data_IF_296648458233
#
_entry.id   IF_296648458233
#
_cell.length_a   1.000
_cell.length_b   1.000
_cell.length_c   1.000
_cell.angle_alpha   90.00
_cell.angle_beta   90.00
_cell.angle_gamma   90.00
#
_symmetry.space_group_name_H-M   'P 1'
#
loop_
_entity.id
_entity.type
_entity.pdbx_description
1 polymer ?
#
# COMPACT_ATOMS: atom_id res chain seq x y z
N UNK A 1 31.14 -12.36 5.81
CA UNK A 1 29.70 -12.00 6.64
C UNK A 1 28.67 -13.44 7.43
N UNK A 2 28.80 -13.30 8.87
CA UNK A 2 28.10 -14.65 9.48
C UNK A 2 26.59 -14.08 8.60
N UNK A 3 25.98 -15.20 7.98
CA UNK A 3 24.44 -15.36 7.97
C UNK A 3 23.69 -14.91 8.87
N UNK A 4 23.49 -13.93 9.26
CA UNK A 4 22.47 -13.14 10.28
C UNK A 4 21.36 -13.92 10.03
N UNK A 5 20.70 -14.84 10.55
CA UNK A 5 18.78 -15.14 10.33
C UNK A 5 18.16 -14.52 11.29
N UNK A 6 17.61 -13.99 10.43
CA UNK A 6 15.93 -12.76 10.55
C UNK A 6 15.29 -13.94 11.09
N UNK A 7 14.07 -13.64 11.56
CA UNK A 7 12.88 -14.55 12.03
C UNK A 7 11.87 -14.08 10.66
N UNK A 8 11.66 -15.43 10.40
CA UNK A 8 10.38 -15.56 9.47
C UNK A 8 11.15 -15.32 7.81
N UNK A 9 10.55 -15.67 6.71
CA UNK A 9 10.98 -15.91 5.43
C UNK A 9 11.95 -14.61 5.34
N UNK A 10 12.92 -14.92 4.41
CA UNK A 10 13.25 -13.34 3.89
C UNK A 10 13.27 -13.08 2.76
N UNK A 11 13.32 -11.99 1.93
CA UNK A 11 13.15 -11.11 1.15
C UNK A 11 13.95 -11.36 -0.21
N UNK A 12 13.38 -11.12 -1.33
CA UNK A 12 14.02 -11.20 -2.85
C UNK A 12 14.61 -10.46 -3.29
N UNK A 13 14.44 -8.92 -2.59
CA UNK A 13 15.17 -7.77 -3.29
C UNK A 13 16.34 -7.53 -2.33
N UNK A 14 17.44 -8.47 -2.04
CA UNK A 14 18.55 -8.61 -1.39
C UNK A 14 18.75 -7.69 -0.09
N UNK A 15 17.79 -7.01 1.10
CA UNK A 15 17.66 -6.14 1.63
C UNK A 15 17.38 -7.34 2.88
N UNK A 16 17.42 -6.54 4.45
CA UNK A 16 17.05 -7.10 5.61
C UNK A 16 15.46 -7.51 5.87
N UNK A 17 14.69 -6.98 4.47
CA UNK A 17 13.12 -6.77 4.84
C UNK A 17 12.86 -8.77 4.65
N UNK A 18 11.32 -8.86 4.97
CA UNK A 18 11.03 -10.17 5.25
C UNK A 18 10.51 -10.19 3.62
N UNK A 19 9.78 -11.38 3.19
CA UNK A 19 8.95 -12.02 1.77
C UNK A 19 7.67 -10.86 1.52
N UNK A 20 6.87 -10.81 2.82
CA UNK A 20 5.98 -9.63 2.52
C UNK A 20 6.23 -8.64 2.58
N UNK A 21 7.26 -7.80 3.38
CA UNK A 21 7.79 -6.65 2.91
C UNK A 21 7.85 -6.16 1.02
N UNK A 22 8.82 -7.22 1.09
CA UNK A 22 9.41 -6.92 -0.17
C UNK A 22 8.28 -7.25 -1.18
N UNK A 23 7.06 -7.98 -1.17
CA UNK A 23 5.89 -8.18 -1.95
C UNK A 23 4.83 -7.13 -1.59
N UNK A 24 4.80 -6.60 -0.68
CA UNK A 24 4.13 -4.71 -0.72
C UNK A 24 4.95 -3.81 -1.16
N UNK A 25 6.43 -3.96 -0.51
CA UNK A 25 7.12 -2.65 -2.02
C UNK A 25 6.73 -2.67 -3.07
N UNK A 26 7.05 -4.24 -3.65
CA UNK A 26 6.46 -3.88 -4.92
C UNK A 26 5.47 -3.94 -5.55
N UNK A 27 4.43 -4.81 -4.88
CA UNK A 27 3.32 -4.17 -4.96
C UNK A 27 2.60 -2.85 -5.24
N UNK A 28 3.11 -2.04 -4.25
CA UNK A 28 2.53 -0.34 -4.19
C UNK A 28 3.57 0.34 -5.68
N UNK A 29 4.77 -0.51 -6.33
CA UNK A 29 5.26 0.15 -7.41
C UNK A 29 4.41 -0.11 -8.20
N UNK A 30 4.11 -1.31 -8.77
CA UNK A 30 2.69 -1.31 -9.42
C UNK A 30 1.43 -0.98 -9.53
N UNK A 31 0.89 -0.63 -8.56
CA UNK A 31 -0.34 0.02 -7.96
C UNK A 31 -0.64 1.36 -8.50
N UNK A 32 0.96 2.26 -8.23
CA UNK A 32 0.64 3.79 -8.23
C UNK A 32 0.83 3.72 -9.50
N UNK A 33 1.13 3.04 -11.01
CA UNK A 33 1.14 3.19 -12.04
C UNK A 33 -0.22 2.66 -12.89
N UNK A 34 -0.71 1.54 -12.30
CA UNK A 34 -1.72 1.04 -12.84
C UNK A 34 -3.16 1.83 -12.63
N UNK A 35 -3.14 2.55 -11.03
CA UNK A 35 -4.05 2.94 -10.47
C UNK A 35 -4.11 4.64 -11.80
N UNK A 36 -2.77 5.54 -11.91
CA UNK A 36 -2.69 6.40 -12.98
C UNK A 36 -3.71 5.98 -14.33
N UNK A 37 -2.78 4.83 -14.81
CA UNK A 37 -3.89 4.10 -16.48
C UNK A 37 -5.32 3.90 -16.07
N UNK A 38 -5.26 3.08 -14.75
CA UNK A 38 -7.08 3.10 -14.67
C UNK A 38 -7.50 4.43 -15.08
N UNK A 39 -7.58 5.84 -14.51
CA UNK A 39 -7.96 6.71 -14.24
C UNK A 39 -7.70 7.58 -15.96
N UNK A 40 -6.23 7.43 -16.48
CA UNK A 40 -6.26 7.67 -17.81
C UNK A 40 -7.58 6.93 -18.52
N UNK A 41 -7.49 5.87 -18.72
CA UNK A 41 -8.83 4.86 -19.23
C UNK A 41 -10.43 5.78 -19.11
N UNK A 42 -10.57 5.75 -18.14
CA UNK A 42 -11.80 6.75 -17.81
C UNK A 42 -11.92 8.25 -18.17
N UNK A 43 -10.86 8.71 -17.99
CA UNK A 43 -10.82 10.44 -18.83
C UNK A 43 -10.37 10.56 -19.70
N UNK A 44 -9.71 9.80 -20.73
CA UNK A 44 -9.23 9.46 -22.48
C UNK A 44 -9.80 9.26 -23.45
N UNK A 45 -10.45 7.92 -22.62
CA UNK A 45 -10.63 6.66 -23.50
C UNK A 45 -12.27 6.23 -23.08
N UNK A 46 -12.75 6.67 -22.29
CA UNK A 46 -14.68 6.40 -21.98
C UNK A 46 -14.35 5.07 -21.46
N UNK A 47 -13.13 4.19 -20.97
CA UNK A 47 -13.30 2.23 -21.27
C UNK A 47 -13.74 2.48 -19.28
N UNK A 48 -14.86 2.90 -18.96
CA UNK A 48 -15.27 2.27 -17.89
C UNK A 48 -15.29 0.96 -17.26
N UNK A 49 -15.88 0.46 -18.35
CA UNK A 49 -15.83 -1.25 -17.70
C UNK A 49 -14.35 -2.04 -17.51
N UNK A 50 -13.35 -1.31 -18.01
CA UNK A 50 -12.16 -2.00 -17.60
C UNK A 50 -11.51 -1.17 -16.70
N UNK A 51 -11.75 -0.02 -16.20
CA UNK A 51 -11.66 0.55 -14.98
C UNK A 51 -12.24 -0.15 -13.91
N UNK A 52 -13.43 -0.35 -13.92
CA UNK A 52 -13.84 -1.11 -13.11
C UNK A 52 -13.33 -2.49 -12.84
N UNK A 53 -12.78 -3.14 -13.76
CA UNK A 53 -12.21 -4.49 -13.87
C UNK A 53 -10.99 -3.89 -12.92
N UNK A 54 -10.08 -3.37 -13.33
CA UNK A 54 -8.67 -3.00 -12.70
C UNK A 54 -8.62 -2.50 -11.55
N UNK A 55 -9.78 -2.00 -10.80
CA UNK A 55 -9.90 -1.34 -9.33
C UNK A 55 -11.07 -2.72 -8.61
N UNK A 56 -11.36 -3.15 -9.29
CA UNK A 56 -11.71 -4.38 -8.15
C UNK A 56 -10.73 -5.47 -7.96
N UNK A 57 -10.38 -5.99 -9.20
CA UNK A 57 -9.46 -6.64 -9.24
C UNK A 57 -8.13 -6.15 -8.53
N UNK A 58 -7.40 -5.26 -8.18
CA UNK A 58 -6.84 -4.26 -7.45
C UNK A 58 -7.25 -4.72 -6.15
N UNK A 59 -8.66 -4.24 -5.78
CA UNK A 59 -8.79 -3.96 -4.32
C UNK A 59 -8.75 -5.56 -3.91
N UNK A 60 -9.25 -6.42 -4.77
CA UNK A 60 -9.51 -7.94 -3.83
C UNK A 60 -7.87 -8.44 -3.70
N UNK A 61 -6.89 -8.30 -5.19
CA UNK A 61 -5.56 -8.79 -4.74
C UNK A 61 -5.11 -7.74 -3.59
N UNK A 62 -4.99 -6.41 -3.19
CA UNK A 62 -3.91 -5.90 -2.30
C UNK A 62 -5.16 -6.23 -1.08
N UNK A 63 -6.39 -6.03 -0.92
CA UNK A 63 -6.82 -7.08 0.58
C UNK A 63 -6.53 -7.68 0.99
N UNK A 64 -6.12 -9.06 0.51
CA UNK A 64 -5.69 -10.34 0.45
C UNK A 64 -4.03 -10.19 0.71
N UNK A 65 -3.32 -9.14 -0.01
CA UNK A 65 -2.21 -9.04 0.05
C UNK A 65 -1.61 -8.23 1.34
N UNK A 66 -2.24 -7.51 1.35
CA UNK A 66 -2.59 -6.62 3.11
C UNK A 66 -2.71 -7.75 4.10
N UNK A 67 -3.74 -8.58 4.35
CA UNK A 67 -3.98 -9.34 5.40
C UNK A 67 -3.15 -10.31 5.39
N UNK A 68 -2.50 -10.93 4.66
CA UNK A 68 -1.46 -12.07 5.01
C UNK A 68 -0.15 -10.94 5.36
N UNK A 69 -0.30 -9.72 4.85
CA UNK A 69 1.28 -9.07 5.57
C UNK A 69 0.79 -8.31 7.00
N UNK A 70 -0.42 -8.28 7.20
CA UNK A 70 -0.75 -8.29 8.82
C UNK A 70 -0.78 -9.01 9.76
N UNK A 71 -0.61 -10.64 8.98
CA UNK A 71 -0.55 -11.66 10.08
C UNK A 71 1.08 -11.95 9.94
N UNK A 72 1.84 -11.66 9.20
CA UNK A 72 3.41 -12.18 8.91
C UNK A 72 3.79 -11.20 10.19
N UNK A 73 3.31 -9.98 9.92
CA UNK A 73 4.10 -8.65 11.04
C UNK A 73 3.55 -8.97 12.27
N UNK A 74 2.46 -9.88 12.53
CA UNK A 74 2.17 -10.69 14.25
C UNK A 74 2.69 -11.34 14.39
N UNK A 75 3.22 -12.29 13.94
CA UNK A 75 4.38 -13.70 14.00
C UNK A 75 5.51 -13.11 13.96
N UNK A 76 6.09 -11.96 13.03
CA UNK A 76 7.39 -11.85 13.05
C UNK A 76 7.16 -10.41 12.75
N UNK A 77 7.56 -9.75 13.85
CA UNK A 77 7.81 -8.39 14.52
C UNK A 77 9.06 -7.51 13.47
N UNK A 78 8.38 -6.72 12.44
CA UNK A 78 9.13 -5.79 11.71
C UNK A 78 10.69 -5.45 12.85
N UNK A 79 10.52 -5.25 14.00
CA UNK A 79 11.23 -4.47 14.58
C UNK A 79 12.62 -5.60 14.57
N UNK A 80 12.07 -6.85 14.52
CA UNK A 80 13.36 -7.81 14.61
C UNK A 80 14.32 -7.17 13.23
N UNK A 81 14.18 -7.31 12.67
CA UNK A 81 14.99 -7.18 11.14
C UNK A 81 15.05 -5.62 11.00
N UNK A 82 14.50 -4.78 12.00
CA UNK A 82 15.28 -3.73 11.73
C UNK A 82 16.29 -2.96 12.52
N UNK A 83 16.00 -3.97 13.37
CA UNK A 83 17.77 -3.97 14.63
C UNK A 83 18.92 -3.46 14.24
N UNK A 84 19.33 -3.75 12.75
CA UNK A 84 20.30 -3.40 12.19
C UNK A 84 20.51 -1.83 11.62
N UNK A 85 19.67 -1.74 11.65
CA UNK A 85 19.50 0.00 11.14
C UNK A 85 20.08 1.06 12.00
N UNK A 86 20.99 1.78 11.66
CA UNK A 86 21.37 2.76 12.82
C UNK A 86 20.47 3.82 12.57
N UNK A 87 18.89 3.82 11.96
CA UNK A 87 17.89 5.21 12.54
C UNK A 87 16.86 4.36 13.02
N UNK A 88 17.34 2.69 13.92
CA UNK A 88 15.96 2.34 15.13
C UNK A 88 16.80 2.04 16.23
N UNK A 89 16.15 2.67 16.65
CA UNK A 89 16.12 2.61 18.41
C UNK A 89 15.54 1.38 19.19
N UNK A 90 15.98 0.40 19.39
CA UNK A 90 14.78 -0.73 19.95
C UNK A 90 14.00 0.09 21.48
N UNK A 91 15.11 0.54 22.06
CA UNK A 91 14.28 1.10 23.53
C UNK A 91 13.45 2.10 23.15
N UNK A 92 13.77 2.91 22.02
CA UNK A 92 12.52 4.08 21.87
C UNK A 92 11.88 3.92 20.56
N UNK A 93 11.39 2.35 19.87
CA UNK A 93 10.62 2.31 19.05
C UNK A 93 9.76 2.76 18.08
N UNK A 94 9.31 4.09 18.92
CA UNK A 94 8.02 4.68 18.23
C UNK A 94 8.80 6.01 18.39
N UNK A 95 9.81 6.42 18.65
CA UNK A 95 10.63 7.96 19.01
C UNK A 95 11.84 8.07 18.18
N UNK A 96 12.24 7.01 17.38
CA UNK A 96 12.96 7.11 16.82
C UNK A 96 13.01 6.96 15.56
N UNK A 97 14.22 7.69 14.38
CA UNK A 97 13.60 7.88 12.80
C UNK A 97 12.63 6.63 12.15
N UNK A 98 12.87 5.73 12.73
CA UNK A 98 12.34 4.66 11.40
C UNK A 98 11.24 4.42 12.01
N UNK A 99 10.97 4.61 13.87
CA UNK A 99 9.18 5.08 14.13
C UNK A 99 8.41 5.79 14.09
N UNK A 100 8.97 6.99 13.85
CA UNK A 100 8.04 8.09 13.12
C UNK A 100 8.07 7.84 11.80
N UNK A 101 9.54 7.66 10.80
CA UNK A 101 8.50 7.08 9.36
C UNK A 101 8.01 5.88 9.56
N UNK A 102 7.33 4.86 10.46
CA UNK A 102 6.37 4.17 10.23
C UNK A 102 4.92 4.69 10.82
N UNK A 103 5.02 5.53 11.75
CA UNK A 103 3.84 6.46 11.99
C UNK A 103 3.67 7.52 11.09
N UNK A 104 4.13 8.16 10.04
CA UNK A 104 3.37 8.72 9.17
C UNK A 104 3.11 7.74 8.03
N UNK A 105 3.55 6.94 7.64
CA UNK A 105 3.44 5.90 6.61
C UNK A 105 1.57 5.38 7.12
N UNK A 106 1.25 5.05 8.95
CA UNK A 106 0.27 4.26 9.31
C UNK A 106 -0.82 5.77 9.08
N UNK A 107 -0.52 6.77 9.18
CA UNK A 107 -1.15 8.36 9.20
C UNK A 107 -2.10 8.43 7.72
N UNK A 108 -0.86 7.47 6.06
CA UNK A 108 -1.97 7.85 5.04
C UNK A 108 -2.45 6.14 5.03
N UNK A 109 -1.79 5.14 5.09
CA UNK A 109 -2.22 4.20 4.62
C UNK A 109 -3.29 3.56 5.37
N UNK A 110 -3.54 4.00 7.02
CA UNK A 110 -5.12 3.30 7.30
C UNK A 110 -6.12 3.82 6.90
N UNK A 111 -6.63 5.37 6.99
CA UNK A 111 -7.34 6.10 6.58
C UNK A 111 -7.62 5.91 4.53
N UNK A 112 -6.40 5.65 4.17
CA UNK A 112 -6.66 5.65 2.67
C UNK A 112 -7.18 4.04 2.81
N UNK A 113 -6.72 2.85 3.36
CA UNK A 113 -7.68 2.16 3.02
C UNK A 113 -9.30 1.81 3.35
N UNK A 114 -9.50 2.35 4.43
CA UNK A 114 -10.82 3.10 4.92
C UNK A 114 -11.67 3.05 3.56
N UNK A 115 -11.04 4.84 3.20
CA UNK A 115 -11.30 5.21 2.27
C UNK A 115 -11.49 4.58 0.82
N UNK A 116 -10.47 3.91 0.37
CA UNK A 116 -10.47 3.08 -1.01
C UNK A 116 -11.83 1.79 -0.49
N UNK A 117 -12.07 1.28 0.34
CA UNK A 117 -13.20 0.18 1.08
C UNK A 117 -14.64 1.41 0.02
N UNK A 118 -14.52 2.26 0.93
CA UNK A 118 -15.72 2.62 0.76
C UNK A 118 -16.37 3.54 -0.50
N UNK A 119 -15.01 3.92 -1.32
CA UNK A 119 -14.93 4.31 -2.57
C UNK A 119 -15.74 3.26 -3.61
N UNK A 120 -14.87 2.21 -3.10
CA UNK A 120 -15.42 0.77 -4.54
C UNK A 120 -16.02 0.19 -3.95
N UNK A 121 -17.04 -0.14 -2.61
CA UNK A 121 -18.28 -0.26 -2.36
C UNK A 121 -19.18 0.27 -2.97
N UNK A 122 -18.96 2.30 -2.71
CA UNK A 122 -20.31 2.71 -2.77
C UNK A 122 -20.24 2.69 -4.20
N UNK A 123 -19.01 2.33 -5.53
CA UNK A 123 -19.28 2.28 -6.92
C UNK A 123 -19.97 1.57 -6.79
N UNK A 124 -19.90 0.19 -6.47
CA UNK A 124 -20.31 -1.06 -6.95
C UNK A 124 -21.87 -1.09 -6.95
N UNK A 125 -21.94 -0.12 -5.85
CA UNK A 125 -23.81 0.17 -5.40
C UNK A 125 -24.54 0.77 -5.96
N UNK A 126 -23.63 1.82 -6.45
CA UNK A 126 -24.27 3.20 -7.19
C UNK A 126 -24.06 3.57 -8.73
N UNK A 127 -23.10 2.56 -9.29
CA UNK A 127 -23.21 2.11 -11.03
C UNK A 127 -23.30 0.99 -11.07
N UNK A 128 -24.44 0.58 -12.37
CA UNK A 128 -24.52 -0.21 -13.25
C UNK A 128 -23.53 -1.22 -13.58
N UNK A 129 -24.03 -2.62 -13.77
CA UNK A 129 -23.27 -3.50 -14.07
C UNK A 129 -22.44 -3.06 -15.85
N UNK A 130 -22.86 -2.54 -16.41
CA UNK A 130 -22.24 -1.24 -17.69
C UNK A 130 -21.85 -0.06 -17.02
N UNK A 131 -20.97 -0.22 -16.79
CA UNK A 131 -20.90 1.64 -16.05
C UNK A 131 -20.62 2.52 -17.16
N UNK A 132 -21.70 3.35 -16.87
CA UNK A 132 -22.16 4.76 -17.33
C UNK A 132 -21.88 6.02 -16.81
N UNK A 133 -21.12 6.87 -16.65
CA UNK A 133 -21.45 8.18 -16.54
C UNK A 133 -23.29 8.76 -15.30
N UNK A 134 -23.57 8.76 -14.60
CA UNK A 134 -24.51 9.25 -14.03
C UNK A 134 -24.62 9.76 -12.64
N UNK A 135 -25.48 10.17 -12.15
CA UNK A 135 -25.53 10.84 -10.91
C UNK A 135 -24.68 10.96 -10.12
N UNK A 136 -23.97 9.97 -9.88
CA UNK A 136 -22.97 9.83 -8.57
C UNK A 136 -21.67 9.76 -9.02
N UNK A 137 -21.85 10.58 -10.52
CA UNK A 137 -20.14 10.19 -11.08
C UNK A 137 -19.38 11.56 -10.57
N UNK A 138 -19.88 12.16 -10.22
CA UNK A 138 -19.13 13.89 -9.61
C UNK A 138 -18.63 13.39 -8.53
N UNK A 139 -19.70 13.04 -7.25
CA UNK A 139 -19.07 12.74 -6.24
C UNK A 139 -18.14 11.04 -5.78
N UNK A 140 -18.15 10.49 -7.23
CA UNK A 140 -16.98 9.35 -7.30
C UNK A 140 -15.86 9.61 -7.33
N UNK A 141 -15.99 10.84 -8.57
CA UNK A 141 -14.39 11.50 -8.73
C UNK A 141 -13.93 11.95 -7.60
N UNK A 142 -14.79 12.84 -6.64
CA UNK A 142 -14.19 13.34 -5.36
C UNK A 142 -13.78 12.50 -5.17
N UNK A 143 -14.15 11.88 -4.64
CA UNK A 143 -13.20 10.39 -3.29
C UNK A 143 -12.61 9.47 -4.14
N UNK A 144 -12.75 9.70 -5.32
CA UNK A 144 -11.81 8.72 -5.91
C UNK A 144 -9.98 9.14 -6.00
N UNK A 145 -10.21 10.45 -6.37
CA UNK A 145 -9.14 11.51 -6.20
C UNK A 145 -8.44 11.70 -4.90
N UNK A 146 -9.21 11.96 -4.04
CA UNK A 146 -8.48 11.51 -2.81
C UNK A 146 -8.60 10.29 -2.33
N UNK A 147 -8.86 9.21 -2.70
CA UNK A 147 -8.21 8.18 -2.77
C UNK A 147 -6.76 8.52 -3.19
N UNK A 148 -6.93 8.21 -4.48
CA UNK A 148 -5.37 7.93 -5.14
C UNK A 148 -4.38 8.88 -5.18
N UNK A 149 -4.69 10.34 -4.12
CA UNK A 149 -3.59 11.15 -3.82
C UNK A 149 -2.68 9.91 -2.41
N UNK A 150 -3.90 9.51 -1.31
CA UNK A 150 -3.67 8.58 -0.06
C UNK A 150 -3.01 7.52 -0.65
N UNK A 151 -3.27 7.11 -1.49
CA UNK A 151 -2.44 5.80 -1.97
C UNK A 151 -1.43 6.29 -2.37
N UNK A 152 -1.24 6.82 -3.46
CA UNK A 152 0.22 7.64 -3.56
C UNK A 152 1.24 7.98 -2.67
N UNK A 153 0.73 8.92 -1.83
CA UNK A 153 1.10 8.74 -0.50
C UNK A 153 1.62 8.07 0.47
N UNK A 154 0.63 6.67 0.52
CA UNK A 154 0.81 5.60 1.33
C UNK A 154 2.10 4.91 0.57
N UNK A 155 2.73 4.50 -0.89
CA UNK A 155 3.29 4.04 -1.21
C UNK A 155 4.60 4.67 -1.00
N UNK A 156 4.71 5.86 -1.56
CA UNK A 156 5.75 7.17 -0.87
C UNK A 156 6.65 6.86 0.21
N UNK A 157 5.40 7.12 1.32
CA UNK A 157 6.38 6.76 2.63
C UNK A 157 6.36 5.62 3.36
N UNK A 158 6.01 4.23 2.21
CA UNK A 158 5.94 3.27 2.65
C UNK A 158 7.45 2.62 2.61
N UNK A 159 7.88 3.37 1.24
CA UNK A 159 9.29 2.85 0.90
C UNK A 159 10.04 3.55 1.06
N UNK A 160 9.90 5.37 2.08
CA UNK A 160 10.97 6.01 2.78
C UNK A 160 10.83 4.65 3.97
N UNK A 161 9.77 4.55 5.18
CA UNK A 161 10.25 3.60 5.92
C UNK A 161 10.79 2.37 5.81
N UNK A 162 10.38 1.44 4.52
CA UNK A 162 11.33 0.07 4.08
C UNK A 162 13.29 0.41 4.11
N UNK A 163 12.94 1.20 3.22
CA UNK A 163 14.56 1.94 3.28
C UNK A 163 15.34 2.26 4.47
N UNK A 164 14.75 2.94 5.31
CA UNK A 164 15.23 3.54 6.79
C UNK A 164 15.01 2.29 7.46
N UNK A 165 14.59 1.34 7.51
CA UNK A 165 14.43 -0.02 8.16
C UNK A 165 15.28 -1.02 8.02
N UNK A 166 15.08 -1.13 6.81
CA UNK A 166 15.65 -2.40 5.97
C UNK A 166 16.70 -2.07 4.66
N UNK A 167 17.19 -1.20 4.42
CA UNK A 167 18.28 -0.68 3.10
C UNK A 167 19.92 -0.10 3.93
N UNK A 168 18.86 0.92 4.88
CA UNK A 168 20.07 2.16 5.16
C UNK A 168 21.36 1.25 6.22
N UNK A 169 22.50 1.09 6.33
CA UNK A 169 23.08 0.57 7.04
C UNK A 169 24.48 1.72 7.07
#
# INVERSE_FOLDING_TARGET
MLDQQYPGIDGFLGTRGSFMLDVVFVAMLVMVPLMLFSIYLVRYRARFLLHKRIQVSLAMILSVAVAIFEIEQRLVPWTARALPSPYFDPHHKWSCVVGYSLLVHLLFAVPTAVLWIYVVVQALRKFDRLPLPNAYSGTHRYWARLAAMGMTMTAVTGWGFYYLAYVAT
#
